data_IF_800531686487
#
_entry.id   IF_800531686487
#
_cell.length_a   1.000
_cell.length_b   1.000
_cell.length_c   1.000
_cell.angle_alpha   90.00
_cell.angle_beta   90.00
_cell.angle_gamma   90.00
#
_symmetry.space_group_name_H-M   'P 1'
#
loop_
_entity.id
_entity.type
_entity.pdbx_description
1 polymer ?
#
# COMPACT_ATOMS: atom_id res chain seq x y z
N UNK A 1 -10.30 -18.71 -23.38
CA UNK A 1 -8.84 -18.66 -23.27
C UNK A 1 -8.28 -17.29 -22.89
N UNK A 2 -8.18 -16.97 -21.73
CA UNK A 2 -8.28 -15.83 -20.97
C UNK A 2 -6.55 -15.75 -20.24
N UNK A 3 -5.31 -14.52 -20.70
CA UNK A 3 -4.18 -14.42 -20.44
C UNK A 3 -4.62 -13.42 -19.29
N UNK A 4 -3.99 -13.45 -17.88
CA UNK A 4 -4.06 -12.25 -17.18
C UNK A 4 -1.99 -11.88 -16.66
N UNK A 5 -2.13 -10.67 -16.32
CA UNK A 5 -1.09 -10.14 -15.80
C UNK A 5 -0.59 -10.47 -14.25
N UNK A 6 -0.45 -11.27 -13.72
CA UNK A 6 0.48 -11.66 -12.55
C UNK A 6 1.64 -10.45 -11.96
N UNK A 7 1.42 -9.33 -10.75
CA UNK A 7 2.59 -8.25 -10.73
C UNK A 7 2.83 -8.33 -9.50
N UNK A 8 3.92 -9.00 -8.30
CA UNK A 8 4.46 -8.89 -7.99
C UNK A 8 5.51 -7.77 -7.02
N UNK A 9 5.50 -6.97 -6.21
CA UNK A 9 6.02 -6.10 -6.41
C UNK A 9 6.61 -6.90 -4.44
N UNK A 10 7.66 -7.15 -4.41
CA UNK A 10 8.85 -8.12 -3.51
C UNK A 10 9.86 -6.59 -3.17
N UNK A 11 10.61 -6.99 -2.05
CA UNK A 11 11.37 -6.14 -1.39
C UNK A 11 12.19 -5.18 -2.09
N UNK A 12 12.53 -6.35 -3.06
CA UNK A 12 14.17 -5.15 -4.55
C UNK A 12 13.70 -5.46 -5.54
N UNK A 13 12.49 -5.86 -5.82
CA UNK A 13 12.18 -5.88 -7.28
C UNK A 13 10.93 -6.59 -7.66
N UNK A 14 10.18 -5.82 -8.93
CA UNK A 14 8.61 -6.19 -9.16
C UNK A 14 8.94 -7.60 -10.50
N UNK A 15 8.12 -8.36 -10.42
CA UNK A 15 7.96 -9.36 -11.01
C UNK A 15 6.63 -9.39 -11.88
N UNK A 16 6.64 -9.28 -12.83
CA UNK A 16 5.61 -9.63 -13.99
C UNK A 16 5.30 -10.79 -14.49
N UNK A 17 4.43 -11.95 -14.57
CA UNK A 17 4.07 -13.33 -15.21
C UNK A 17 2.95 -13.12 -15.94
N UNK A 18 3.06 -13.44 -16.95
CA UNK A 18 1.61 -13.94 -18.17
C UNK A 18 1.58 -15.35 -17.77
N UNK A 19 0.23 -15.52 -17.62
CA UNK A 19 -0.48 -16.69 -17.20
C UNK A 19 -1.52 -17.17 -17.86
N UNK A 20 -2.03 -17.92 -19.10
CA UNK A 20 -3.14 -18.51 -19.73
C UNK A 20 -3.74 -19.33 -18.92
N UNK A 21 -4.97 -19.36 -18.96
CA UNK A 21 -5.48 -19.53 -18.09
C UNK A 21 -6.03 -21.85 -18.15
N UNK A 22 -5.63 -21.93 -19.41
CA UNK A 22 -5.68 -22.88 -20.48
C UNK A 22 -3.97 -23.76 -19.72
N UNK A 23 -3.10 -23.18 -21.01
CA UNK A 23 -1.54 -23.41 -20.76
C UNK A 23 -0.95 -23.22 -19.63
N UNK A 24 -1.23 -22.36 -18.09
CA UNK A 24 -0.51 -22.42 -17.52
C UNK A 24 0.82 -20.94 -17.57
N UNK A 25 1.54 -21.07 -17.06
CA UNK A 25 2.80 -19.28 -17.24
C UNK A 25 3.22 -19.65 -18.80
N UNK A 26 3.44 -18.20 -19.24
CA UNK A 26 3.41 -18.09 -20.57
C UNK A 26 5.19 -17.70 -20.41
N UNK A 27 5.42 -16.62 -19.34
CA UNK A 27 6.59 -16.16 -18.97
C UNK A 27 6.69 -15.36 -18.07
N UNK A 28 7.90 -14.68 -17.49
CA UNK A 28 7.74 -13.31 -16.26
C UNK A 28 9.16 -13.00 -16.62
N UNK A 29 8.87 -12.01 -16.17
CA UNK A 29 10.14 -10.34 -16.53
C UNK A 29 10.33 -10.07 -14.95
N UNK A 30 11.67 -9.38 -14.42
CA UNK A 30 11.37 -8.61 -12.73
C UNK A 30 12.36 -7.54 -13.50
N UNK A 31 12.40 -6.30 -12.64
CA UNK A 31 12.91 -5.35 -13.03
C UNK A 31 13.20 -4.83 -11.23
N UNK A 32 14.55 -4.35 -11.22
CA UNK A 32 15.03 -3.82 -9.79
C UNK A 32 14.82 -2.68 -9.56
N UNK A 33 14.27 -2.25 -8.18
CA UNK A 33 14.31 -0.64 -7.64
C UNK A 33 14.85 -0.49 -6.29
N UNK A 34 15.50 0.93 -6.07
CA UNK A 34 16.48 1.06 -5.15
C UNK A 34 15.60 0.64 -3.39
N UNK A 35 16.36 0.03 -2.89
CA UNK A 35 15.85 0.24 -1.05
C UNK A 35 17.17 1.22 -0.73
N UNK A 36 16.33 2.41 -0.31
CA UNK A 36 17.18 2.98 0.62
C UNK A 36 17.35 2.75 2.17
N UNK A 37 18.59 2.89 2.70
CA UNK A 37 18.93 2.28 3.64
C UNK A 37 19.99 3.81 4.46
N UNK A 38 19.85 4.23 5.63
CA UNK A 38 21.05 5.15 6.20
C UNK A 38 21.79 4.20 6.80
N UNK A 39 23.46 4.14 7.14
CA UNK A 39 24.12 4.11 7.95
C UNK A 39 24.05 3.68 9.75
N UNK A 40 23.33 5.18 9.64
CA UNK A 40 23.19 6.21 11.16
C UNK A 40 22.10 6.06 11.54
N UNK A 41 21.16 5.16 11.14
CA UNK A 41 19.82 4.75 11.20
C UNK A 41 19.51 3.32 10.78
N UNK A 42 19.73 2.22 11.29
CA UNK A 42 19.40 1.26 10.51
C UNK A 42 17.85 0.87 10.98
N UNK A 43 17.01 1.27 11.46
CA UNK A 43 15.44 1.10 11.75
C UNK A 43 15.20 1.81 10.44
N UNK A 44 15.78 2.75 9.38
CA UNK A 44 15.38 3.52 8.12
C UNK A 44 15.32 2.89 7.13
N UNK A 45 14.22 2.28 6.15
CA UNK A 45 14.16 1.54 5.15
C UNK A 45 12.72 1.93 4.17
N UNK A 46 13.32 2.82 3.07
CA UNK A 46 12.25 3.61 2.40
C UNK A 46 12.56 3.49 0.93
N UNK A 47 11.26 3.25 0.41
CA UNK A 47 11.48 3.58 -1.75
C UNK A 47 10.16 4.29 -1.91
N UNK A 48 10.89 4.70 -3.53
CA UNK A 48 10.08 5.88 -4.29
C UNK A 48 9.15 4.92 -4.78
N UNK A 49 8.05 5.24 -4.68
CA UNK A 49 6.76 4.78 -5.69
C UNK A 49 6.98 5.21 -7.26
N UNK A 50 7.42 6.45 -7.58
CA UNK A 50 7.87 6.61 -9.04
C UNK A 50 9.08 5.39 -9.57
N UNK A 51 9.84 5.21 -8.60
CA UNK A 51 10.88 4.05 -9.07
C UNK A 51 10.38 2.30 -9.06
N UNK A 52 9.13 2.42 -7.94
CA UNK A 52 8.73 1.19 -8.47
C UNK A 52 7.81 1.28 -9.83
N UNK A 53 7.14 2.16 -9.96
CA UNK A 53 6.15 2.21 -11.17
C UNK A 53 6.81 2.06 -12.07
N UNK A 54 8.30 2.73 -12.22
CA UNK A 54 9.08 2.95 -13.38
C UNK A 54 10.08 0.82 -13.64
N UNK A 55 9.90 0.92 -12.70
CA UNK A 55 10.47 -0.98 -12.76
C UNK A 55 9.25 -1.58 -13.62
N UNK A 56 8.28 -1.88 -12.87
CA UNK A 56 6.85 -2.30 -13.73
C UNK A 56 6.75 -2.09 -14.99
N UNK A 57 6.97 -0.98 -15.38
CA UNK A 57 6.85 -0.61 -17.24
C UNK A 57 7.81 -1.14 -17.77
N UNK A 58 9.13 -1.26 -17.45
CA UNK A 58 10.55 -2.13 -17.47
C UNK A 58 9.81 -3.69 -17.69
N UNK A 59 9.41 -4.01 -16.51
CA UNK A 59 9.24 -5.55 -16.46
C UNK A 59 8.07 -5.68 -17.34
N UNK A 60 6.93 -5.43 -17.24
CA UNK A 60 6.29 -5.73 -18.22
C UNK A 60 6.14 -5.79 -19.71
N UNK A 61 6.95 -4.47 -20.24
CA UNK A 61 7.31 -4.74 -21.64
C UNK A 61 8.47 -5.78 -21.74
N UNK A 62 9.46 -5.88 -21.01
CA UNK A 62 10.31 -7.41 -21.39
C UNK A 62 9.25 -8.36 -21.11
N UNK A 63 8.76 -9.04 -20.20
CA UNK A 63 7.77 -9.97 -20.80
C UNK A 63 6.77 -9.84 -21.82
N UNK A 64 6.27 -8.97 -22.33
CA UNK A 64 5.40 -9.07 -23.67
C UNK A 64 6.16 -9.34 -24.76
N UNK A 65 7.71 -8.65 -24.84
CA UNK A 65 8.46 -8.77 -25.82
C UNK A 65 9.32 -10.52 -25.66
N UNK A 66 9.78 -10.65 -24.40
CA UNK A 66 9.91 -12.31 -24.80
C UNK A 66 8.81 -12.82 -25.01
N UNK A 67 7.80 -13.28 -24.85
CA UNK A 67 6.53 -13.70 -24.90
C UNK A 67 5.65 -13.97 -26.21
N UNK A 68 6.26 -12.79 -26.89
CA UNK A 68 5.22 -12.34 -27.98
C UNK A 68 3.68 -12.07 -27.71
N UNK A 69 3.51 -12.37 -26.74
CA UNK A 69 1.65 -12.54 -26.48
C UNK A 69 1.18 -11.17 -27.02
N UNK A 70 -0.14 -11.16 -27.73
CA UNK A 70 -0.73 -10.01 -27.97
C UNK A 70 -1.11 -9.30 -26.74
N UNK A 71 -0.93 -8.01 -26.52
CA UNK A 71 -1.37 -6.93 -25.43
C UNK A 71 -2.68 -7.08 -25.48
N UNK A 72 -3.61 -7.00 -26.66
CA UNK A 72 -4.92 -7.07 -26.11
C UNK A 72 -5.58 -8.27 -25.62
N UNK A 73 -5.13 -9.48 -25.77
CA UNK A 73 -5.45 -10.61 -25.50
C UNK A 73 -5.17 -10.92 -23.46
N UNK A 74 -4.35 -9.79 -23.15
CA UNK A 74 -4.17 -9.60 -21.75
C UNK A 74 -5.37 -8.95 -20.66
N UNK A 75 -6.70 -9.51 -20.46
CA UNK A 75 -7.30 -9.13 -19.85
C UNK A 75 -7.63 -8.70 -18.58
N UNK A 76 -7.05 -8.92 -17.66
CA UNK A 76 -6.82 -8.69 -16.04
C UNK A 76 -4.94 -8.50 -15.82
N UNK A 77 -5.09 -7.61 -15.27
CA UNK A 77 -4.10 -7.07 -13.77
C UNK A 77 -4.12 -7.92 -12.72
N UNK A 78 -3.63 -8.43 -11.82
CA UNK A 78 -3.38 -9.02 -10.69
C UNK A 78 -2.50 -8.42 -9.48
N UNK A 79 -2.54 -7.89 -8.87
CA UNK A 79 -1.67 -6.94 -7.75
C UNK A 79 -1.35 -7.74 -6.81
N UNK A 80 -0.17 -7.85 -6.24
CA UNK A 80 0.70 -8.64 -4.87
C UNK A 80 1.68 -7.75 -4.35
N UNK A 81 1.71 -6.70 -3.13
CA UNK A 81 2.82 -6.15 -2.68
C UNK A 81 3.11 -6.86 -1.73
N UNK A 82 4.09 -5.90 -0.78
CA UNK A 82 4.94 -6.09 0.70
C UNK A 82 3.61 -5.42 1.35
N UNK A 83 3.16 -6.12 2.32
CA UNK A 83 2.93 -5.36 3.24
C UNK A 83 3.22 -5.29 4.35
N UNK A 84 3.72 -4.37 5.52
CA UNK A 84 2.81 -3.07 5.19
C UNK A 84 4.02 -1.98 4.85
N UNK A 85 3.86 -1.80 3.95
CA UNK A 85 4.08 -0.48 2.92
C UNK A 85 3.35 0.76 2.82
N UNK A 86 3.75 1.60 3.70
CA UNK A 86 2.63 2.85 4.34
C UNK A 86 3.36 3.79 3.28
N UNK A 87 2.59 5.47 2.41
CA UNK A 87 2.84 5.86 1.91
C UNK A 87 2.09 7.26 2.32
N UNK A 88 2.23 8.47 2.66
CA UNK A 88 1.67 9.41 3.13
C UNK A 88 1.29 10.31 1.85
N UNK A 89 0.23 10.98 1.52
CA UNK A 89 -0.07 11.22 0.15
C UNK A 89 -1.37 12.93 0.35
N UNK A 90 -0.89 13.70 -0.21
CA UNK A 90 -1.55 15.04 -0.56
C UNK A 90 -3.27 14.50 -1.09
N UNK A 91 -4.02 16.01 -1.13
CA UNK A 91 -5.08 15.95 -1.14
C UNK A 91 -5.52 14.96 -3.02
N UNK A 92 -4.15 15.27 -3.97
CA UNK A 92 -4.21 14.69 -5.38
C UNK A 92 -3.65 13.44 -5.64
N UNK A 93 -3.49 12.68 -4.24
CA UNK A 93 -2.77 11.16 -4.19
C UNK A 93 -1.14 11.43 -4.39
N UNK A 94 -0.90 12.45 -4.52
CA UNK A 94 0.66 12.72 -5.04
C UNK A 94 1.38 12.16 -3.66
N UNK A 95 2.42 11.82 -3.73
CA UNK A 95 3.49 10.96 -2.23
C UNK A 95 3.55 12.42 -1.40
N UNK A 96 4.04 12.42 -0.78
CA UNK A 96 4.48 13.32 0.38
C UNK A 96 6.07 13.00 0.76
N UNK A 97 6.28 11.58 0.66
CA UNK A 97 7.90 11.26 1.34
C UNK A 97 7.65 9.86 0.69
N UNK A 98 8.75 9.14 0.37
CA UNK A 98 9.02 7.80 -0.11
C UNK A 98 7.82 6.79 1.15
N UNK A 99 7.35 5.20 0.43
CA UNK A 99 7.23 4.40 1.43
C UNK A 99 8.35 4.09 2.72
N UNK A 100 7.37 4.12 3.79
CA UNK A 100 7.53 3.49 4.93
C UNK A 100 7.32 2.17 4.68
N UNK A 101 8.72 1.10 4.79
CA UNK A 101 8.34 -0.01 4.06
C UNK A 101 8.51 -1.03 5.30
N UNK A 102 7.55 -2.44 5.23
CA UNK A 102 7.37 -3.10 5.77
C UNK A 102 9.33 -3.24 7.24
N UNK A 103 10.31 -3.46 6.98
CA UNK A 103 11.10 -3.24 7.29
C UNK A 103 11.67 -1.93 7.68
N UNK A 104 10.56 -1.20 7.64
CA UNK A 104 10.98 0.49 8.05
C UNK A 104 10.57 0.45 9.97
N UNK A 105 11.74 0.37 10.71
CA UNK A 105 11.50 0.07 12.19
C UNK A 105 11.61 1.33 12.75
N UNK A 106 11.37 2.55 12.65
CA UNK A 106 11.33 3.45 13.26
C UNK A 106 10.20 4.39 14.02
N UNK A 107 9.40 3.00 14.03
CA UNK A 107 7.55 3.81 14.69
C UNK A 107 7.83 2.59 16.07
N UNK A 108 8.85 2.68 16.93
CA UNK A 108 8.75 1.76 18.12
C UNK A 108 7.89 2.51 19.26
N UNK A 109 8.48 3.90 19.46
CA UNK A 109 7.47 4.45 20.46
C UNK A 109 6.20 4.38 20.00
N UNK A 110 5.71 4.45 19.35
CA UNK A 110 4.18 4.98 18.65
C UNK A 110 3.88 3.80 18.80
N UNK A 111 3.84 2.36 18.34
CA UNK A 111 3.53 1.27 18.56
C UNK A 111 3.40 1.02 19.70
N UNK A 112 4.34 1.08 21.25
CA UNK A 112 4.37 1.26 22.46
C UNK A 112 3.13 1.83 22.77
N UNK A 113 3.13 3.00 22.58
CA UNK A 113 1.73 3.85 22.95
C UNK A 113 0.27 3.42 22.48
N UNK A 114 0.47 2.91 21.29
CA UNK A 114 -0.55 2.25 20.44
C UNK A 114 -1.06 1.02 22.00
N UNK A 115 -0.75 -0.07 22.17
CA UNK A 115 -0.21 -1.28 22.68
C UNK A 115 -0.85 -0.53 23.73
N UNK A 116 -0.11 0.26 24.76
CA UNK A 116 -0.43 0.36 25.93
C UNK A 116 -1.96 0.89 25.94
N UNK A 117 -2.33 2.33 25.57
CA UNK A 117 -3.61 2.78 25.62
C UNK A 117 -4.78 1.65 24.80
N UNK A 118 -4.03 0.65 24.08
CA UNK A 118 -5.47 -0.53 23.88
C UNK A 118 -6.18 -1.33 24.52
N UNK A 119 -4.56 -1.36 25.44
CA UNK A 119 -5.21 -2.42 26.88
C UNK A 119 -5.50 -1.45 28.17
N UNK A 120 -5.41 -0.66 28.12
CA UNK A 120 -6.16 0.71 29.04
C UNK A 120 -7.68 0.75 28.93
N UNK A 121 -7.73 1.17 27.57
CA UNK A 121 -9.36 1.51 26.76
C UNK A 121 -9.68 0.04 26.43
N UNK A 122 -9.31 -1.19 26.80
CA UNK A 122 -10.27 -2.14 26.67
C UNK A 122 -10.15 -2.50 24.69
N UNK A 123 -9.58 -2.11 24.41
CA UNK A 123 -9.78 -2.03 22.76
C UNK A 123 -9.96 -3.18 22.11
N UNK A 124 -11.04 -4.02 21.33
CA UNK A 124 -10.89 -5.12 21.34
C UNK A 124 -9.99 -5.45 20.32
N UNK A 125 -9.60 -4.29 19.14
CA UNK A 125 -8.69 -4.58 17.75
C UNK A 125 -7.67 -5.57 18.45
N UNK A 126 -6.89 -4.87 19.82
CA UNK A 126 -5.71 -5.28 19.86
C UNK A 126 -5.77 -6.68 20.17
N UNK A 127 -6.29 -7.14 20.34
CA UNK A 127 -6.90 -9.28 20.77
C UNK A 127 -6.50 -10.09 19.18
N UNK A 128 -7.10 -9.06 18.13
CA UNK A 128 -6.92 -9.52 16.87
C UNK A 128 -5.43 -9.34 16.61
N UNK A 129 -4.79 -8.59 16.99
CA UNK A 129 -2.74 -8.66 16.78
C UNK A 129 -2.19 -9.18 17.16
N UNK A 130 -2.76 -9.75 18.17
CA UNK A 130 -1.90 -10.71 19.42
C UNK A 130 -1.33 -10.10 20.27
N UNK A 131 -2.11 -9.10 20.70
CA UNK A 131 -2.02 -8.47 22.04
C UNK A 131 -0.88 -6.92 21.75
N UNK A 132 -0.68 -7.42 20.83
CA UNK A 132 0.87 -6.40 20.52
C UNK A 132 -0.07 -5.44 19.02
N UNK A 133 0.50 -4.08 19.59
CA UNK A 133 0.61 -3.30 17.75
C UNK A 133 2.16 -3.27 17.53
N UNK A 134 1.96 -3.99 15.83
CA UNK A 134 3.61 -3.80 15.32
C UNK A 134 3.72 -1.97 14.81
N UNK A 135 5.19 -2.25 15.51
CA UNK A 135 6.01 -0.55 14.84
C UNK A 135 6.07 -0.46 13.31
N UNK A 136 6.04 -2.02 12.81
CA UNK A 136 5.68 -2.24 10.82
C UNK A 136 4.76 -1.74 10.63
N UNK A 137 2.80 -1.50 11.48
CA UNK A 137 2.10 -1.18 11.24
C UNK A 137 1.69 0.34 10.85
N UNK A 138 0.58 0.21 10.43
CA UNK A 138 0.00 1.67 9.20
C UNK A 138 0.18 2.68 10.67
N UNK A 139 -0.76 2.88 11.37
CA UNK A 139 -0.66 3.67 12.68
C UNK A 139 0.43 4.12 13.21
N UNK A 140 1.19 3.16 13.52
CA UNK A 140 2.49 3.52 14.18
C UNK A 140 3.64 4.07 13.32
N UNK A 141 3.52 3.76 11.96
CA UNK A 141 4.03 4.41 10.64
C UNK A 141 3.85 5.81 10.78
N UNK A 142 2.36 6.15 10.61
CA UNK A 142 1.20 7.27 10.23
C UNK A 142 2.23 8.28 11.28
N UNK A 143 1.75 7.21 12.47
CA UNK A 143 1.72 8.31 13.84
C UNK A 143 3.72 9.05 13.80
N UNK A 144 4.48 7.94 13.53
CA UNK A 144 5.63 8.52 13.11
C UNK A 144 5.84 9.53 12.34
N UNK A 145 5.45 9.32 10.88
CA UNK A 145 5.59 10.68 10.16
C UNK A 145 4.95 11.73 10.08
N UNK A 146 3.73 11.95 10.76
CA UNK A 146 3.61 12.79 11.55
C UNK A 146 4.12 13.98 12.15
N UNK A 147 4.49 13.19 13.22
CA UNK A 147 5.43 13.79 14.35
C UNK A 147 6.60 14.41 13.83
N UNK A 148 7.24 13.88 12.93
CA UNK A 148 8.47 13.81 12.37
C UNK A 148 8.38 14.85 11.03
N UNK A 149 7.62 14.60 10.36
CA UNK A 149 7.36 15.83 9.40
C UNK A 149 6.34 17.11 9.55
N UNK A 150 6.63 18.28 10.58
CA UNK A 150 5.85 19.25 10.91
C UNK A 150 5.37 19.92 9.06
N UNK A 151 6.34 20.10 9.02
CA UNK A 151 6.40 21.22 7.40
C UNK A 151 5.47 20.62 6.26
N UNK A 152 5.44 19.16 6.12
CA UNK A 152 4.53 18.51 4.96
C UNK A 152 3.12 18.23 5.57
N UNK A 153 2.79 18.57 6.93
CA UNK A 153 1.51 17.74 7.64
C UNK A 153 0.60 18.69 7.37
N UNK A 154 0.56 20.09 6.71
CA UNK A 154 -0.57 20.87 6.30
C UNK A 154 -0.87 20.36 4.60
N UNK A 155 -0.24 19.17 4.25
CA UNK A 155 -0.54 18.96 3.06
C UNK A 155 -1.02 17.56 2.77
N UNK A 156 -0.67 17.25 4.03
CA UNK A 156 -1.41 15.56 4.40
C UNK A 156 -2.98 15.21 4.14
N UNK A 157 -3.08 14.58 3.51
CA UNK A 157 -4.86 14.33 2.92
C UNK A 157 -4.86 12.81 3.51
N UNK A 158 -4.15 11.76 3.65
CA UNK A 158 -4.70 10.56 3.77
C UNK A 158 -2.91 9.63 3.35
N UNK A 159 -3.53 8.48 3.88
CA UNK A 159 -1.96 7.39 3.75
C UNK A 159 -2.61 6.34 3.28
N UNK A 160 -1.37 5.50 2.67
CA UNK A 160 -2.00 4.52 1.50
C UNK A 160 -0.45 3.04 2.02
N UNK A 161 -1.75 2.15 1.59
CA UNK A 161 -0.92 0.56 1.71
C UNK A 161 -0.45 0.75 0.03
N UNK A 162 0.50 -0.10 0.17
CA UNK A 162 1.31 -0.14 -1.16
C UNK A 162 0.36 -0.63 -2.47
N UNK A 163 -0.38 -1.96 -1.82
CA UNK A 163 -1.34 -2.28 -3.07
C UNK A 163 -2.56 -0.97 -3.29
N UNK A 164 -3.10 -0.11 -2.06
CA UNK A 164 -3.77 0.85 -2.42
C UNK A 164 -3.33 1.83 -3.40
N UNK A 165 -2.27 2.31 -3.11
CA UNK A 165 -1.57 3.18 -3.80
C UNK A 165 -1.11 2.78 -5.56
N UNK A 166 -0.27 1.92 -5.56
CA UNK A 166 -0.24 1.31 -6.94
C UNK A 166 -1.53 0.88 -8.23
N UNK A 167 -2.65 0.45 -7.34
CA UNK A 167 -4.19 0.69 -7.78
C UNK A 167 -4.60 1.64 -8.13
N UNK A 168 -4.75 2.38 -6.72
CA UNK A 168 -5.14 3.54 -7.02
C UNK A 168 -4.55 4.58 -8.37
N UNK A 169 -2.86 4.62 -8.89
CA UNK A 169 -2.24 5.38 -9.30
C UNK A 169 -2.79 4.27 -11.33
N UNK A 170 -2.48 3.47 -10.90
CA UNK A 170 -2.80 2.57 -12.39
C UNK A 170 -4.03 2.53 -12.66
N UNK A 171 -5.31 2.90 -11.82
CA UNK A 171 -6.82 3.24 -12.51
C UNK A 171 -6.86 4.87 -12.90
N UNK A 172 -5.68 5.77 -12.26
CA UNK A 172 -5.39 7.01 -12.02
C UNK A 172 -6.77 7.62 -11.13
N UNK A 173 -7.19 7.17 -9.94
CA UNK A 173 -7.66 7.63 -9.10
C UNK A 173 -6.84 9.45 -8.18
N UNK A 174 -7.57 10.40 -8.13
CA UNK A 174 -7.08 11.32 -7.59
C UNK A 174 -7.60 11.88 -6.69
N UNK A 175 -8.99 11.49 -6.39
CA UNK A 175 -9.44 11.60 -5.04
C UNK A 175 -9.42 10.66 -3.77
N UNK A 176 -8.97 11.05 -2.89
CA UNK A 176 -8.15 9.82 -1.31
C UNK A 176 -10.34 9.46 -1.16
N UNK A 177 -11.36 9.93 -1.06
CA UNK A 177 -12.29 9.01 -0.94
C UNK A 177 -12.67 8.11 -1.93
N UNK A 178 -12.14 7.81 -3.19
CA UNK A 178 -12.70 6.75 -3.79
C UNK A 178 -11.86 5.52 -4.31
N UNK A 179 -10.43 5.74 -3.64
CA UNK A 179 -9.54 5.07 -3.50
C UNK A 179 -10.14 3.33 -2.95
N UNK A 180 -9.56 2.37 -3.85
CA UNK A 180 -9.92 1.32 -3.67
C UNK A 180 -8.85 0.79 -2.46
N UNK A 181 -9.03 0.50 -1.36
CA UNK A 181 -8.46 -0.08 0.06
C UNK A 181 -8.71 -1.54 0.14
N UNK A 182 -7.29 -2.24 -0.01
CA UNK A 182 -7.54 -3.81 0.13
C UNK A 182 -8.34 -3.87 1.95
N UNK A 183 -9.11 -4.77 1.93
CA UNK A 183 -9.87 -4.85 3.45
C UNK A 183 -8.49 -6.35 4.26
N UNK A 184 -7.91 -7.39 3.38
CA UNK A 184 -6.90 -7.63 3.61
C UNK A 184 -5.58 -6.89 4.20
N UNK A 185 -5.03 -5.62 3.58
CA UNK A 185 -4.46 -4.96 4.03
C UNK A 185 -4.70 -3.84 4.95
N UNK A 186 -5.94 -3.99 5.29
CA UNK A 186 -6.69 -2.89 6.21
C UNK A 186 -6.31 -3.60 7.80
N UNK A 187 -7.25 -4.57 7.49
CA UNK A 187 -7.58 -5.88 8.68
C UNK A 187 -6.15 -6.03 8.88
N UNK A 188 -5.15 -6.55 8.22
CA UNK A 188 -4.10 -6.93 9.14
C UNK A 188 -3.30 -5.83 9.83
N UNK A 189 -3.21 -4.84 8.99
CA UNK A 189 -2.50 -3.60 9.08
C UNK A 189 -2.69 -2.51 10.24
N UNK A 190 -4.12 -2.14 10.10
CA UNK A 190 -4.94 -1.21 10.48
C UNK A 190 -6.03 -1.38 11.64
N UNK A 191 -6.29 -2.32 12.21
CA UNK A 191 -7.17 -2.90 12.87
C UNK A 191 -8.84 -2.87 12.43
N UNK A 192 -8.40 -3.15 10.74
CA UNK A 192 -9.97 -2.67 10.32
C UNK A 192 -10.81 -4.22 10.71
N UNK A 193 -11.68 -3.99 10.72
CA UNK A 193 -13.00 -5.22 10.70
C UNK A 193 -13.94 -4.80 10.60
N UNK A 194 -14.96 -5.49 9.78
CA UNK A 194 -16.76 -5.23 10.15
C UNK A 194 -17.34 -5.12 11.35
N UNK A 195 -16.84 -6.04 12.46
CA UNK A 195 -17.24 -6.13 14.03
C UNK A 195 -17.41 -5.04 14.66
N UNK A 196 -16.33 -4.27 14.43
CA UNK A 196 -16.43 -2.71 15.06
C UNK A 196 -16.50 -1.74 13.72
N UNK A 197 -17.12 -1.92 12.78
CA UNK A 197 -17.54 -1.11 11.92
C UNK A 197 -16.34 -0.43 11.24
N UNK A 198 -15.14 -0.79 11.11
CA UNK A 198 -14.54 -0.80 10.00
C UNK A 198 -12.81 -0.26 10.86
N UNK A 199 -11.94 0.60 10.78
CA UNK A 199 -11.45 1.24 11.36
C UNK A 199 -11.69 1.50 13.54
N UNK A 200 -10.78 1.57 14.37
CA UNK A 200 -10.98 1.62 15.78
C UNK A 200 -11.54 3.11 15.43
N UNK A 201 -12.28 3.24 16.86
CA UNK A 201 -13.33 4.31 16.86
C UNK A 201 -12.78 5.59 17.14
N UNK A 202 -13.09 7.04 16.44
CA UNK A 202 -12.32 8.22 16.41
C UNK A 202 -11.90 8.88 17.67
N UNK A 203 -12.57 8.11 18.41
CA UNK A 203 -12.39 8.60 20.34
C UNK A 203 -10.62 8.25 20.38
N UNK A 204 -10.41 6.63 20.42
CA UNK A 204 -9.41 6.39 20.31
C UNK A 204 -8.48 6.77 19.73
N UNK A 205 -8.44 7.29 18.52
CA UNK A 205 -6.90 7.69 17.75
C UNK A 205 -6.66 8.79 18.17
N UNK A 206 -7.69 10.00 18.39
CA UNK A 206 -7.57 10.99 19.13
C UNK A 206 -6.89 11.39 20.65
N UNK A 207 -7.76 10.22 21.35
CA UNK A 207 -6.74 9.85 22.66
C UNK A 207 -5.39 9.67 22.66
N UNK A 208 -4.80 8.63 21.81
CA UNK A 208 -3.34 8.20 21.35
C UNK A 208 -2.80 9.82 21.26
N UNK A 209 -3.06 10.55 20.17
CA UNK A 209 -2.64 11.83 19.88
C UNK A 209 -3.37 12.80 18.74
N UNK A 210 -2.95 13.78 19.49
CA UNK A 210 -4.37 15.26 18.53
C UNK A 210 -4.04 14.81 16.63
N UNK A 211 -2.58 14.46 16.72
CA UNK A 211 -2.56 14.71 15.17
C UNK A 211 -3.33 13.73 14.51
N UNK A 212 -3.90 12.36 15.50
CA UNK A 212 -5.20 11.57 14.71
C UNK A 212 -6.22 12.01 14.85
N UNK A 213 -6.57 13.50 15.37
CA UNK A 213 -8.07 13.86 15.02
C UNK A 213 -8.32 13.89 13.53
N UNK A 214 -9.66 13.21 13.40
CA UNK A 214 -10.37 12.99 11.95
C UNK A 214 -9.56 12.09 11.11
N UNK A 215 -8.62 11.68 11.80
CA UNK A 215 -7.95 10.30 11.19
C UNK A 215 -8.87 9.45 10.27
N UNK A 216 -9.43 9.00 10.98
CA UNK A 216 -10.65 7.72 11.08
C UNK A 216 -11.35 8.14 8.98
N UNK A 217 -11.58 9.42 9.36
CA UNK A 217 -12.27 9.36 8.20
C UNK A 217 -11.25 9.88 6.91
N UNK A 218 -9.53 10.75 7.20
CA UNK A 218 -8.98 10.17 6.11
C UNK A 218 -8.62 9.27 5.57
N UNK A 219 -8.41 8.03 6.51
CA UNK A 219 -8.27 6.96 5.84
C UNK A 219 -9.55 5.99 5.40
N UNK A 220 -10.86 6.95 4.96
CA UNK A 220 -11.97 6.28 4.50
C UNK A 220 -11.46 5.89 2.93
N UNK A 221 -12.13 5.65 2.10
CA UNK A 221 -12.24 4.67 0.85
C UNK A 221 -13.08 3.99 0.74
N UNK A 222 -13.13 3.27 -0.48
CA UNK A 222 -14.07 2.51 -0.92
C UNK A 222 -12.91 0.45 -0.36
N UNK A 223 -13.63 0.08 0.58
CA UNK A 223 -12.96 -1.19 0.94
C UNK A 223 -13.67 -2.26 0.57
N UNK A 224 -12.52 -2.81 -0.03
CA UNK A 224 -13.18 -3.93 -1.37
C UNK A 224 -11.65 -5.48 -0.93
N UNK A 225 -12.74 -6.23 -1.03
CA UNK A 225 -11.87 -8.33 -1.01
C UNK A 225 -11.08 -8.45 -2.12
N UNK A 226 -10.20 -8.66 -2.11
CA UNK A 226 -9.09 -9.25 -2.87
C UNK A 226 -10.01 -9.79 -4.35
N UNK A 227 -10.96 -10.35 -4.26
CA UNK A 227 -11.71 -10.84 -5.41
C UNK A 227 -12.36 -9.90 -6.20
N UNK A 228 -12.43 -8.53 -5.51
CA UNK A 228 -13.75 -7.65 -6.17
C UNK A 228 -12.48 -6.75 -7.43
N UNK A 229 -13.07 -5.98 -8.36
CA UNK A 229 -12.68 -5.62 -9.42
C UNK A 229 -11.69 -4.09 -9.20
N UNK A 230 -10.63 -3.96 -8.54
CA UNK A 230 -10.24 -2.41 -7.81
C UNK A 230 -10.81 -1.41 -8.94
N UNK A 231 -10.69 -1.45 -10.18
CA UNK A 231 -11.20 -1.03 -11.25
C UNK A 231 -10.86 -1.20 -12.68
N UNK A 232 -10.40 -0.25 -13.81
CA UNK A 232 -9.81 -0.23 -14.82
C UNK A 232 -8.60 0.61 -15.17
N UNK A 233 -7.38 -0.34 -15.72
CA UNK A 233 -6.39 0.18 -16.52
C UNK A 233 -6.81 1.64 -17.22
N UNK A 234 -6.15 2.74 -16.48
CA UNK A 234 -6.13 4.22 -17.50
C UNK A 234 -5.38 3.83 -18.66
N UNK A 235 -5.80 4.87 -19.73
CA UNK A 235 -5.25 4.91 -21.37
C UNK A 235 -3.70 4.83 -21.04
N UNK A 236 -3.00 5.73 -20.09
CA UNK A 236 -1.95 6.58 -19.46
C UNK A 236 -1.09 5.34 -19.47
N UNK A 237 -1.40 4.58 -18.31
CA UNK A 237 -0.87 3.47 -17.80
C UNK A 237 -0.53 2.32 -18.83
N UNK A 238 -2.24 1.54 -19.83
CA UNK A 238 -1.93 1.17 -20.35
C UNK A 238 -0.87 1.25 -21.40
N UNK A 239 -0.37 2.39 -21.94
CA UNK A 239 -0.02 2.86 -23.27
C UNK A 239 1.61 2.73 -22.41
N UNK A 240 1.75 3.30 -21.27
CA UNK A 240 3.10 3.26 -20.32
C UNK A 240 3.39 1.49 -20.29
N UNK A 241 2.81 0.57 -20.05
CA UNK A 241 2.95 -0.91 -19.93
C UNK A 241 2.91 -1.60 -21.12
N UNK A 242 2.60 -1.21 -22.17
CA UNK A 242 2.70 -1.67 -23.56
C UNK A 242 1.46 -2.67 -23.97
N UNK A 243 -0.03 -2.09 -23.12
CA UNK A 243 -1.22 -3.35 -22.85
C UNK A 243 -2.09 -2.31 -23.79
#
# INVERSE_FOLDING_TARGET
MAIVAGVDFGTLSVRVSLVDSDKGRLGTASAAYPLHRRREDPDFATQSHADQMAALVQATRAVLAETAVDPAAIVALALDTTGSSVIPVDSQLQPLDDYMLWCDHRAHREAQQITQLAHQEDLEAIAWCGGVYSHEWGFAKLLYWLRHNPDKRGRFATALEHCDMVAATLIGITDPAEVPRSICAMGHKWMWNTRWDGLPPQWFLSKLDPLFDGIRARLGGRYLASDAIAGHLNDHWAGQLGL
#
